data_IF_911364334746
#
_entry.id   IF_911364334746
#
_cell.length_a   1.000
_cell.length_b   1.000
_cell.length_c   1.000
_cell.angle_alpha   90.00
_cell.angle_beta   90.00
_cell.angle_gamma   90.00
#
_symmetry.space_group_name_H-M   'P 1'
#
loop_
_entity.id
_entity.type
_entity.pdbx_description
1 polymer ?
#
# COMPACT_ATOMS: atom_id res chain seq x y z
N UNK A 1 -27.52 43.56 23.78
CA UNK A 1 -27.57 43.01 22.52
C UNK A 1 -26.37 42.99 22.00
N UNK A 2 -25.40 44.13 21.63
CA UNK A 2 -24.21 44.16 20.90
C UNK A 2 -23.30 42.95 21.28
N UNK A 3 -23.33 42.88 22.56
CA UNK A 3 -22.17 41.64 22.57
C UNK A 3 -22.51 40.30 22.41
N UNK A 4 -23.95 40.26 22.04
CA UNK A 4 -24.98 38.75 21.61
C UNK A 4 -24.35 38.74 19.85
N UNK A 5 -24.75 39.55 19.28
CA UNK A 5 -24.60 39.58 17.69
C UNK A 5 -22.98 39.42 17.42
N UNK A 6 -21.97 40.33 18.05
CA UNK A 6 -20.73 40.09 18.13
C UNK A 6 -20.15 38.50 18.47
N UNK A 7 -20.33 37.84 18.92
CA UNK A 7 -20.08 36.60 19.05
C UNK A 7 -20.81 35.99 18.35
N UNK A 8 -22.41 35.88 17.95
CA UNK A 8 -22.67 35.15 17.00
C UNK A 8 -22.39 35.25 15.71
N UNK A 9 -21.70 36.57 15.37
CA UNK A 9 -21.23 36.79 14.09
C UNK A 9 -20.03 36.33 13.97
N UNK A 10 -18.86 35.93 14.74
CA UNK A 10 -17.86 34.80 14.97
C UNK A 10 -18.34 33.84 14.83
N UNK A 11 -19.04 33.25 15.63
CA UNK A 11 -19.65 32.11 15.74
C UNK A 11 -19.95 31.49 13.62
N UNK A 12 -20.63 32.45 13.09
CA UNK A 12 -20.97 32.30 11.97
C UNK A 12 -20.35 32.43 10.75
N UNK A 13 -18.82 33.23 10.79
CA UNK A 13 -17.92 33.55 10.20
C UNK A 13 -16.80 31.96 9.73
N UNK A 14 -16.55 31.71 11.70
CA UNK A 14 -16.11 30.40 11.43
C UNK A 14 -17.13 29.39 10.76
N UNK A 15 -18.17 29.02 10.83
CA UNK A 15 -19.10 28.71 10.02
C UNK A 15 -18.66 28.20 8.95
N UNK A 16 -18.94 29.37 8.09
CA UNK A 16 -18.51 29.86 6.83
C UNK A 16 -17.57 29.60 6.38
N UNK A 17 -15.87 29.62 7.02
CA UNK A 17 -15.25 29.85 6.42
C UNK A 17 -14.70 28.12 6.47
N UNK A 18 -15.23 27.47 7.81
CA UNK A 18 -14.78 25.90 7.37
C UNK A 18 -15.63 25.16 6.51
N UNK A 19 -17.10 25.77 5.59
CA UNK A 19 -17.89 25.25 4.54
C UNK A 19 -17.09 25.51 3.53
N UNK A 20 -16.49 26.79 3.38
CA UNK A 20 -15.67 27.54 2.01
C UNK A 20 -14.88 26.47 1.60
N UNK A 21 -13.89 25.99 2.86
CA UNK A 21 -12.48 25.12 2.95
C UNK A 21 -13.15 24.03 2.62
N UNK A 22 -14.01 23.51 3.20
CA UNK A 22 -14.89 21.74 2.96
C UNK A 22 -14.99 21.78 1.19
N UNK A 23 -15.73 22.85 0.69
CA UNK A 23 -15.92 23.03 -1.07
C UNK A 23 -14.76 23.32 -1.61
N UNK A 24 -13.70 23.93 -1.54
CA UNK A 24 -13.10 24.14 -2.19
C UNK A 24 -12.05 22.43 -1.85
N UNK A 25 -12.11 21.85 -0.71
CA UNK A 25 -11.56 20.37 -0.93
C UNK A 25 -12.51 19.64 -1.62
N UNK A 26 -13.58 19.89 -1.87
CA UNK A 26 -14.86 19.23 -2.64
C UNK A 26 -14.58 19.23 -4.38
N UNK A 27 -14.00 20.35 -4.74
CA UNK A 27 -13.71 21.00 -5.99
C UNK A 27 -12.09 20.49 -6.18
N UNK A 28 -11.25 20.41 -5.48
CA UNK A 28 -10.14 19.48 -5.83
C UNK A 28 -10.01 18.05 -5.47
N UNK A 29 -10.84 17.82 -4.84
CA UNK A 29 -11.05 16.38 -4.82
C UNK A 29 -12.34 16.07 -6.37
N UNK A 30 -12.83 16.82 -6.66
CA UNK A 30 -13.49 16.55 -8.40
C UNK A 30 -12.44 16.71 -8.95
N UNK A 31 -11.64 17.88 -9.29
CA UNK A 31 -10.68 17.81 -10.17
C UNK A 31 -9.35 16.62 -10.40
N UNK A 32 -9.28 16.02 -8.71
CA UNK A 32 -8.24 14.82 -8.78
C UNK A 32 -9.23 13.96 -9.49
N UNK A 33 -10.12 13.73 -9.50
CA UNK A 33 -11.10 12.46 -9.70
C UNK A 33 -11.07 12.59 -11.53
N UNK A 34 -11.08 13.60 -11.95
CA UNK A 34 -11.14 13.82 -13.00
C UNK A 34 -10.02 13.89 -14.03
N UNK A 35 -8.69 14.51 -13.79
CA UNK A 35 -7.99 14.66 -14.35
C UNK A 35 -6.40 13.65 -14.12
N UNK A 36 -6.16 12.77 -13.48
CA UNK A 36 -5.61 12.11 -13.12
C UNK A 36 -5.88 10.49 -12.91
N UNK A 37 -4.85 9.70 -13.79
CA UNK A 37 -4.89 8.35 -13.46
C UNK A 37 -4.75 8.03 -12.53
N UNK A 38 -5.05 6.95 -11.37
CA UNK A 38 -4.61 6.30 -10.55
C UNK A 38 -3.22 5.16 -10.85
N UNK A 39 -1.86 5.44 -10.15
CA UNK A 39 -0.95 4.58 -10.31
C UNK A 39 -0.79 4.13 -9.21
N UNK A 40 -0.23 2.35 -9.52
CA UNK A 40 0.01 1.85 -8.27
C UNK A 40 1.37 1.68 -8.49
N UNK A 41 2.43 1.70 -7.97
CA UNK A 41 3.40 1.37 -8.18
C UNK A 41 4.34 0.83 -6.51
N UNK A 42 4.76 -0.57 -7.03
CA UNK A 42 5.88 -1.95 -6.45
C UNK A 42 6.61 -1.53 -6.66
N UNK A 43 7.80 -1.21 -5.56
CA UNK A 43 8.73 -1.27 -5.38
C UNK A 43 9.39 -2.30 -4.39
N UNK A 44 10.19 -3.04 -4.82
CA UNK A 44 11.15 -4.70 -3.76
C UNK A 44 12.10 -4.63 -4.00
N UNK A 45 13.23 -4.70 -2.90
CA UNK A 45 14.61 -4.63 -3.15
C UNK A 45 15.10 -5.42 -1.56
N UNK A 46 15.88 -6.95 -1.86
CA UNK A 46 16.79 -7.41 -1.06
C UNK A 46 18.10 -7.48 -0.56
N UNK A 47 18.16 -7.13 0.85
CA UNK A 47 19.06 -6.12 1.08
C UNK A 47 19.83 -7.89 1.66
N UNK A 48 21.18 -7.89 1.50
CA UNK A 48 21.85 -9.07 1.83
C UNK A 48 22.21 -8.89 3.45
N UNK A 49 22.50 -9.97 4.47
CA UNK A 49 22.71 -9.98 5.59
C UNK A 49 23.53 -11.11 5.88
N UNK A 50 24.70 -10.70 6.53
CA UNK A 50 25.85 -11.90 6.82
C UNK A 50 25.32 -13.32 7.13
N UNK A 51 23.95 -14.09 7.14
CA UNK A 51 23.45 -15.11 7.33
C UNK A 51 22.81 -15.65 6.31
N UNK A 52 21.30 -16.73 6.57
CA UNK A 52 20.55 -17.14 5.65
C UNK A 52 19.37 -15.72 5.94
N UNK A 53 19.65 -14.70 6.42
CA UNK A 53 18.62 -13.73 6.49
C UNK A 53 18.63 -12.85 5.62
N UNK A 54 17.31 -12.61 4.57
CA UNK A 54 17.21 -11.50 3.79
C UNK A 54 15.93 -10.19 4.57
N UNK A 55 16.37 -8.95 4.09
CA UNK A 55 15.81 -8.34 4.58
C UNK A 55 14.98 -7.87 3.36
N UNK A 56 13.74 -8.04 3.12
CA UNK A 56 12.67 -7.67 2.03
C UNK A 56 12.16 -6.59 2.10
N UNK A 57 12.59 -5.51 1.56
CA UNK A 57 11.87 -4.05 1.61
C UNK A 57 10.89 -4.44 0.65
N UNK A 58 9.83 -3.43 1.13
CA UNK A 58 8.67 -3.51 0.11
C UNK A 58 8.30 -2.24 0.23
N UNK A 59 8.13 -1.20 -0.46
CA UNK A 59 7.46 -0.40 -0.96
C UNK A 59 6.46 -0.12 -1.56
N UNK A 60 5.24 0.19 -1.44
CA UNK A 60 4.04 0.78 -1.97
C UNK A 60 3.24 1.97 -2.15
N UNK A 61 3.41 2.40 -3.40
CA UNK A 61 2.45 3.57 -3.70
C UNK A 61 1.58 3.89 -4.17
N UNK A 62 0.66 4.62 -4.29
CA UNK A 62 -0.72 5.04 -4.93
C UNK A 62 -0.81 6.02 -5.19
N UNK A 63 -0.85 6.73 -6.15
CA UNK A 63 -0.20 8.50 -6.73
C UNK A 63 -1.99 8.28 -7.24
N UNK A 64 -2.31 9.92 -6.79
CA UNK A 64 -3.77 10.20 -6.68
C UNK A 64 -4.42 9.46 -6.25
N UNK A 65 -4.19 9.25 -4.72
CA UNK A 65 -5.52 8.16 -3.98
C UNK A 65 -6.10 9.24 -3.11
N UNK A 66 -7.83 9.06 -2.92
CA UNK A 66 -9.08 9.74 -2.76
C UNK A 66 -9.31 9.82 -1.38
N UNK A 67 -9.04 8.55 -0.79
CA UNK A 67 -9.42 7.88 0.73
C UNK A 67 -8.47 7.70 1.68
N UNK A 68 -9.25 8.18 3.33
CA UNK A 68 -8.12 7.98 3.72
C UNK A 68 -7.84 6.35 4.31
N UNK A 69 -8.72 5.25 3.84
CA UNK A 69 -8.52 3.88 4.12
C UNK A 69 -7.52 3.14 3.14
N UNK A 70 -6.74 3.57 2.41
CA UNK A 70 -5.95 2.42 1.65
C UNK A 70 -4.63 1.61 2.38
N UNK A 71 -4.62 0.45 2.16
CA UNK A 71 -3.92 -1.03 2.94
C UNK A 71 -3.27 -1.84 1.69
N UNK A 72 -2.09 -1.84 1.87
CA UNK A 72 -1.20 -3.30 1.14
C UNK A 72 -0.82 -4.38 1.80
N UNK A 73 -1.60 -5.40 1.34
CA UNK A 73 -1.13 -6.69 1.73
C UNK A 73 -0.48 -7.21 0.66
N UNK A 74 0.79 -7.27 1.49
CA UNK A 74 1.86 -8.21 0.90
C UNK A 74 1.63 -10.08 1.36
N UNK A 75 1.47 -10.68 0.14
CA UNK A 75 1.27 -12.22 0.44
C UNK A 75 2.65 -13.07 -0.05
N UNK A 76 3.36 -13.28 0.92
CA UNK A 76 4.89 -14.13 0.55
C UNK A 76 4.17 -15.20 0.79
N UNK A 77 4.67 -16.17 -0.09
CA UNK A 77 4.59 -17.76 0.07
C UNK A 77 4.84 -18.41 1.20
N UNK A 78 4.39 -19.38 1.88
CA UNK A 78 3.99 -20.28 3.14
C UNK A 78 5.89 -20.88 3.06
N UNK A 79 6.19 -20.98 2.04
CA UNK A 79 7.75 -21.87 1.95
C UNK A 79 9.09 -21.42 2.68
N UNK A 80 8.30 -19.49 2.51
CA UNK A 80 9.33 -18.21 3.44
C UNK A 80 8.60 -18.38 5.05
N UNK A 81 9.07 -17.70 5.94
CA UNK A 81 8.57 -17.29 7.24
C UNK A 81 9.66 -16.07 7.44
N UNK A 82 8.14 -15.06 8.08
CA UNK A 82 8.86 -13.62 8.64
C UNK A 82 9.19 -14.03 9.78
N UNK A 83 9.91 -13.18 10.15
CA UNK A 83 10.48 -13.30 11.57
C UNK A 83 10.24 -12.17 12.51
N UNK A 84 10.10 -10.57 11.61
CA UNK A 84 9.62 -9.23 12.37
C UNK A 84 8.48 -9.10 11.84
N UNK A 85 7.27 -9.94 11.66
CA UNK A 85 5.82 -9.59 11.34
C UNK A 85 5.02 -10.89 11.77
N UNK A 86 3.73 -10.84 12.42
CA UNK A 86 3.07 -11.39 12.43
C UNK A 86 2.12 -11.84 11.33
N UNK A 87 1.70 -12.77 10.26
CA UNK A 87 0.67 -13.10 9.65
C UNK A 87 -0.62 -13.01 10.44
N UNK A 88 -1.25 -12.61 8.96
CA UNK A 88 -2.82 -12.60 9.31
C UNK A 88 -3.38 -13.21 8.12
N UNK A 89 -4.83 -13.27 8.50
CA UNK A 89 -5.23 -13.77 6.91
C UNK A 89 -5.43 -13.16 6.06
N UNK A 90 -5.30 -12.13 5.71
CA UNK A 90 -5.44 -11.19 4.86
C UNK A 90 -7.14 -10.63 4.58
N UNK A 91 -7.35 -9.97 3.56
CA UNK A 91 -8.38 -9.70 3.12
C UNK A 91 -9.06 -11.00 2.55
N UNK A 92 -8.45 -11.58 1.88
CA UNK A 92 -8.81 -13.23 1.56
C UNK A 92 -7.65 -13.54 1.67
N UNK A 93 -8.12 -15.23 1.97
CA UNK A 93 -6.88 -16.17 2.38
C UNK A 93 -6.73 -16.90 0.75
N UNK A 94 -5.31 -16.19 0.43
CA UNK A 94 -4.54 -17.05 -0.55
C UNK A 94 -3.51 -18.29 0.02
N UNK A 95 -4.17 -19.50 -0.98
CA UNK A 95 -3.43 -20.76 -0.58
C UNK A 95 -2.28 -21.02 -1.25
N UNK A 96 -1.36 -20.93 0.18
CA UNK A 96 0.27 -21.34 -0.10
C UNK A 96 0.53 -20.15 0.38
N UNK A 97 -0.16 -18.88 0.70
CA UNK A 97 0.65 -17.94 1.24
C UNK A 97 0.09 -17.13 2.57
N UNK A 98 1.08 -16.38 3.28
CA UNK A 98 0.47 -15.87 4.20
C UNK A 98 0.67 -14.49 3.96
N UNK A 99 0.11 -12.94 4.10
CA UNK A 99 -0.52 -12.24 4.42
C UNK A 99 -0.08 -11.20 5.65
N UNK A 100 1.03 -9.88 5.10
CA UNK A 100 1.74 -9.30 6.03
C UNK A 100 0.75 -7.66 5.38
N UNK A 101 0.18 -7.23 6.61
CA UNK A 101 -0.43 -6.02 6.24
C UNK A 101 0.49 -4.68 6.07
N UNK A 102 0.71 -3.91 5.29
CA UNK A 102 1.74 -2.93 4.70
C UNK A 102 0.80 -1.64 5.30
N UNK A 103 0.99 -1.14 6.46
CA UNK A 103 0.43 0.60 7.02
C UNK A 103 0.68 1.41 5.87
N UNK A 104 0.10 1.91 4.69
CA UNK A 104 -0.03 2.91 4.75
C UNK A 104 -0.49 4.72 4.92
N UNK A 105 0.33 5.75 4.58
CA UNK A 105 0.12 6.75 5.44
C UNK A 105 -0.35 7.50 3.49
N UNK A 106 -1.23 8.82 3.98
CA UNK A 106 -1.41 9.19 3.22
C UNK A 106 0.11 10.56 3.29
N UNK A 107 0.70 11.36 2.05
CA UNK A 107 1.73 12.63 2.16
C UNK A 107 0.84 12.42 0.58
N UNK A 108 0.28 14.11 1.28
CA UNK A 108 -0.21 15.02 0.31
C UNK A 108 -1.84 14.43 -0.91
N UNK A 109 -1.74 13.74 -2.03
CA UNK A 109 -1.71 13.26 -3.22
C UNK A 109 -1.91 11.81 -3.41
N UNK A 110 -0.65 11.65 -2.41
CA UNK A 110 -0.07 10.08 -2.31
C UNK A 110 -0.57 9.37 -1.49
N UNK A 111 -0.36 8.12 -1.92
CA UNK A 111 -0.06 6.81 -0.24
C UNK A 111 0.68 6.07 -0.27
N UNK A 112 1.28 6.31 0.85
CA UNK A 112 2.87 5.80 0.88
C UNK A 112 2.61 4.38 1.86
N UNK A 113 3.55 2.92 1.87
CA UNK A 113 3.38 2.11 2.78
C UNK A 113 4.68 1.97 2.29
N UNK A 114 5.47 1.38 3.76
CA UNK A 114 6.94 1.12 3.64
C UNK A 114 7.02 -0.24 4.70
N UNK A 115 8.06 -1.21 4.19
CA UNK A 115 7.84 -2.06 5.21
C UNK A 115 8.89 -3.02 4.92
N UNK A 116 9.82 -3.26 5.65
CA UNK A 116 11.51 -4.35 6.02
C UNK A 116 10.85 -5.54 6.51
N UNK A 117 10.59 -6.66 6.02
CA UNK A 117 10.27 -7.84 6.24
C UNK A 117 11.40 -8.67 6.48
N UNK A 118 11.89 -9.42 7.86
CA UNK A 118 13.17 -10.39 7.59
C UNK A 118 12.46 -12.02 7.15
N UNK A 119 12.85 -12.10 6.21
CA UNK A 119 12.79 -13.15 5.63
C UNK A 119 13.57 -14.29 6.14
N UNK A 120 13.10 -15.80 6.14
CA UNK A 120 14.58 -16.96 5.79
C UNK A 120 12.97 -18.42 5.39
N UNK A 121 13.77 -18.72 4.42
CA UNK A 121 13.46 -20.07 3.60
C UNK A 121 12.92 -21.27 5.20
N UNK A 122 11.95 -21.71 4.99
CA UNK A 122 11.46 -22.60 6.26
C UNK A 122 12.12 -23.97 5.84
N UNK A 123 12.33 -24.06 4.73
CA UNK A 123 13.25 -25.54 4.98
C UNK A 123 14.55 -25.10 4.17
N UNK A 124 15.61 -25.26 4.92
CA UNK A 124 17.01 -24.92 4.94
C UNK A 124 17.29 -25.57 3.74
N UNK A 125 17.70 -26.93 3.51
CA UNK A 125 17.88 -27.67 2.51
C UNK A 125 17.71 -27.96 1.06
N UNK A 126 16.19 -26.98 0.83
CA UNK A 126 15.29 -27.26 -0.20
C UNK A 126 15.43 -26.84 -0.95
N UNK A 127 15.70 -26.40 -2.16
CA UNK A 127 16.08 -25.15 -3.23
C UNK A 127 14.19 -24.88 -3.66
N UNK A 128 13.92 -23.38 -2.99
CA UNK A 128 11.85 -23.27 -3.56
C UNK A 128 12.32 -22.64 -5.23
N UNK A 129 11.34 -23.20 -5.98
CA UNK A 129 11.42 -22.29 -7.06
C UNK A 129 10.78 -21.16 -6.87
N UNK A 130 10.71 -20.01 -8.45
CA UNK A 130 10.68 -18.99 -7.74
C UNK A 130 9.09 -18.90 -7.95
N UNK A 131 8.69 -18.26 -6.94
CA UNK A 131 7.11 -18.11 -6.66
C UNK A 131 7.22 -16.15 -6.23
N UNK A 132 5.49 -15.82 -7.13
CA UNK A 132 5.62 -14.72 -6.99
C UNK A 132 5.15 -14.54 -5.63
N UNK A 133 5.66 -12.84 -5.40
CA UNK A 133 5.35 -12.52 -4.23
C UNK A 133 3.97 -11.50 -4.80
N UNK A 134 2.56 -11.56 -3.64
CA UNK A 134 1.71 -10.48 -4.60
C UNK A 134 1.29 -9.68 -4.02
N UNK A 135 1.18 -8.83 -4.01
CA UNK A 135 0.53 -7.15 -3.35
C UNK A 135 -0.46 -6.97 -3.87
N UNK A 136 -1.84 -6.95 -2.99
CA UNK A 136 -3.18 -6.78 -2.83
C UNK A 136 -3.13 -5.15 -2.75
N UNK A 137 -3.74 -4.20 -3.09
CA UNK A 137 -3.76 -2.92 -3.00
C UNK A 137 -5.36 -2.78 -2.65
N UNK A 138 -6.04 -2.38 -1.35
CA UNK A 138 -7.29 -2.70 -0.76
C UNK A 138 -7.78 -0.78 -0.35
N UNK A 139 -9.18 -1.02 -0.46
CA UNK A 139 -9.70 0.24 0.15
C UNK A 139 -11.07 -0.44 0.69
N UNK A 140 -11.12 0.17 1.86
CA UNK A 140 -12.22 -0.17 2.59
C UNK A 140 -12.72 -1.65 2.47
N UNK A 141 -13.05 -2.22 1.99
CA UNK A 141 -13.22 -3.50 1.61
C UNK A 141 -13.00 -4.16 -0.04
N UNK A 142 -12.95 -3.20 -1.05
CA UNK A 142 -12.36 -3.53 -2.77
C UNK A 142 -10.88 -3.89 -2.65
N UNK A 143 -10.56 -4.97 -3.33
CA UNK A 143 -9.62 -5.06 -4.20
C UNK A 143 -9.56 -3.59 -5.19
N UNK A 144 -8.40 -2.90 -4.98
CA UNK A 144 -8.58 -2.25 -6.36
C UNK A 144 -7.48 -3.05 -7.22
N UNK A 145 -6.32 -3.31 -6.53
CA UNK A 145 -4.93 -3.91 -7.80
C UNK A 145 -4.37 -4.98 -7.19
N UNK A 146 -3.68 -5.82 -8.10
CA UNK A 146 -2.91 -7.05 -7.45
C UNK A 146 -1.93 -6.86 -8.86
N UNK A 147 -0.62 -7.02 -8.07
CA UNK A 147 0.29 -7.09 -8.11
C UNK A 147 1.18 -8.43 -8.15
N UNK A 148 2.15 -8.68 -9.17
CA UNK A 148 2.80 -10.49 -8.70
C UNK A 148 3.94 -10.14 -9.45
N UNK A 149 4.48 -9.11 -9.70
CA UNK A 149 5.63 -9.15 -11.01
C UNK A 149 7.08 -9.78 -9.96
N UNK A 150 6.86 -9.45 -8.82
CA UNK A 150 7.95 -9.60 -8.09
C UNK A 150 8.23 -11.23 -8.17
N UNK A 151 9.31 -12.15 -8.18
CA UNK A 151 9.68 -13.43 -8.01
C UNK A 151 10.27 -13.71 -6.81
N UNK A 152 10.32 -14.09 -6.09
CA UNK A 152 11.21 -14.71 -4.64
C UNK A 152 11.88 -16.10 -4.75
N UNK A 153 12.84 -16.51 -5.02
CA UNK A 153 13.02 -18.13 -4.44
C UNK A 153 14.64 -18.01 -3.99
N UNK A 154 14.59 -19.70 -4.20
CA UNK A 154 15.83 -20.13 -2.44
C UNK A 154 16.84 -20.55 -3.22
N UNK A 155 17.87 -20.64 -4.22
CA UNK A 155 18.82 -21.98 -4.85
C UNK A 155 19.85 -21.87 -3.71
N UNK A 156 20.20 -23.20 -3.60
CA UNK A 156 21.18 -23.29 -2.66
C UNK A 156 22.18 -22.55 -1.72
N UNK A 157 20.62 -22.37 -0.90
CA UNK A 157 20.92 -21.10 0.51
C UNK A 157 20.71 -19.66 0.07
N UNK A 158 20.54 -19.63 -1.43
CA UNK A 158 20.65 -17.97 -1.85
C UNK A 158 19.13 -17.62 -1.89
N UNK A 159 18.34 -17.21 -1.29
CA UNK A 159 17.29 -16.56 -1.25
C UNK A 159 17.63 -14.89 -2.62
N UNK A 160 16.77 -14.95 -3.20
CA UNK A 160 17.32 -13.53 -4.48
C UNK A 160 15.45 -13.37 -4.61
N UNK A 161 15.38 -12.00 -5.10
CA UNK A 161 14.52 -11.65 -6.05
C UNK A 161 14.46 -11.22 -7.22
N UNK A 162 13.43 -11.89 -8.27
CA UNK A 162 13.53 -11.26 -9.72
C UNK A 162 12.13 -10.58 -9.62
N UNK A 163 12.56 -9.31 -9.90
CA UNK A 163 11.78 -8.03 -11.08
C UNK A 163 12.21 -6.90 -11.12
N UNK A 164 11.68 -6.25 -11.95
CA UNK A 164 11.73 -4.68 -12.50
C UNK A 164 12.69 -3.54 -10.92
N UNK A 165 12.97 -2.81 -11.43
CA UNK A 165 13.04 -1.38 -10.56
C UNK A 165 12.24 -0.70 -9.74
N UNK A 166 10.70 -0.84 -10.31
CA UNK A 166 9.41 -0.57 -10.08
C UNK A 166 8.41 -1.08 -10.95
N UNK A 167 7.66 -1.96 -10.22
CA UNK A 167 6.58 -2.13 -10.99
C UNK A 167 5.41 -1.16 -10.92
N UNK A 168 4.84 -0.99 -12.26
CA UNK A 168 3.93 0.22 -12.05
C UNK A 168 2.65 -0.06 -12.74
N UNK A 169 1.34 0.25 -12.54
CA UNK A 169 0.00 -0.19 -13.08
C UNK A 169 -0.70 1.23 -13.04
N UNK A 170 -1.04 1.47 -14.19
CA UNK A 170 -2.42 2.78 -14.08
C UNK A 170 -3.29 2.53 -14.82
N UNK A 171 -4.65 2.94 -14.06
CA UNK A 171 -5.22 2.69 -14.26
C UNK A 171 -6.49 4.05 -14.53
N UNK A 172 -7.16 4.28 -15.56
CA UNK A 172 -7.86 5.67 -15.76
C UNK A 172 -8.88 5.78 -14.75
N UNK A 173 -8.62 6.87 -13.76
CA UNK A 173 -10.07 7.13 -13.07
C UNK A 173 -11.23 7.37 -13.77
N UNK A 174 -12.42 5.93 -14.37
CA UNK A 174 -13.53 6.89 -15.16
C UNK A 174 -14.69 7.07 -14.23
N UNK A 175 -15.00 8.21 -13.92
CA UNK A 175 -16.46 8.13 -13.13
C UNK A 175 -17.13 7.26 -13.34
N UNK A 176 -18.34 6.55 -12.99
CA UNK A 176 -18.77 5.68 -13.43
C UNK A 176 -19.88 6.12 -14.51
N UNK A 177 -20.44 6.13 -15.88
CA UNK A 177 -21.18 5.97 -16.89
C UNK A 177 -21.52 4.15 -16.81
#
# INVERSE_FOLDING_TARGET
>A
MRKFWRIFGWVFLGIFLQFKFNALYGIVFLENLNFHDRTYWVEMDMIPTEEKLRILKVKTTVHHSLGPDYFANVYIPDSYKVLNANPYGGAEVVNGYLAYKVNMKRKYRDVLGETHFIIVPQKVDTDIPAQPIKVHFENLKQRLHTDETYLISTLKYKTQLEGPEVAEAIYPQKLGM
#
